data_IF_589108891331
#
_entry.id   IF_589108891331
#
_cell.length_a   1.000
_cell.length_b   1.000
_cell.length_c   1.000
_cell.angle_alpha   90.00
_cell.angle_beta   90.00
_cell.angle_gamma   90.00
#
_symmetry.space_group_name_H-M   'P 1'
#
loop_
_entity.id
_entity.type
_entity.pdbx_description
1 polymer ?
#
# COMPACT_ATOMS: atom_id res chain seq x y z
N UNK A 1 3.44 -9.49 10.58
CA UNK A 1 2.65 -9.66 9.79
C UNK A 1 1.64 -8.63 10.02
N UNK A 2 1.46 -8.19 8.57
CA UNK A 2 0.20 -7.35 8.66
C UNK A 2 -0.76 -6.72 8.90
N UNK A 3 -1.10 -5.74 10.29
CA UNK A 3 -2.60 -5.77 10.96
C UNK A 3 -3.50 -5.41 10.32
N UNK A 4 -4.83 -5.89 10.96
CA UNK A 4 -6.45 -6.05 10.20
C UNK A 4 -6.71 -4.56 11.27
N UNK A 5 -6.60 -4.07 12.35
CA UNK A 5 -7.34 -3.38 13.13
C UNK A 5 -6.89 -2.19 12.49
N UNK A 6 -7.63 -0.98 12.59
CA UNK A 6 -7.41 0.00 11.92
C UNK A 6 -6.51 1.32 12.56
N UNK A 7 -7.02 1.17 13.65
CA UNK A 7 -5.93 1.66 14.88
C UNK A 7 -4.12 1.15 14.20
N UNK A 8 -4.29 -0.39 14.36
CA UNK A 8 -3.11 -1.22 14.24
C UNK A 8 -2.11 -0.41 13.17
N UNK A 9 -2.98 -0.21 12.14
CA UNK A 9 -2.93 -0.30 10.70
C UNK A 9 -2.15 1.23 10.57
N UNK A 10 -2.56 2.06 11.05
CA UNK A 10 -2.29 3.57 11.02
C UNK A 10 -0.91 3.20 11.66
N UNK A 11 -0.70 2.54 12.64
CA UNK A 11 0.83 2.97 13.97
C UNK A 11 1.48 1.95 12.46
N UNK A 12 0.83 0.68 11.88
CA UNK A 12 1.94 0.09 10.76
C UNK A 12 2.36 0.51 9.84
N UNK A 13 1.13 1.70 8.89
CA UNK A 13 1.56 2.73 7.79
C UNK A 13 2.75 3.67 8.36
N UNK A 14 2.65 4.37 9.89
CA UNK A 14 4.15 5.41 10.00
C UNK A 14 5.30 4.74 10.21
N UNK A 15 5.48 3.13 10.75
CA UNK A 15 6.58 2.46 11.28
C UNK A 15 7.41 1.79 10.12
N UNK A 16 6.60 1.24 8.91
CA UNK A 16 7.11 0.81 7.64
C UNK A 16 7.74 0.84 7.46
N UNK A 17 7.76 1.96 6.94
CA UNK A 17 8.70 2.65 5.73
C UNK A 17 10.27 2.77 6.13
N UNK A 18 10.39 3.42 7.59
CA UNK A 18 11.72 2.99 7.89
C UNK A 18 12.27 1.97 8.74
N UNK A 19 11.41 1.50 8.94
CA UNK A 19 11.63 -0.12 8.99
C UNK A 19 12.37 -0.74 7.79
N UNK A 20 11.76 -0.79 6.99
CA UNK A 20 11.74 -1.67 5.34
C UNK A 20 12.90 -1.36 5.26
N UNK A 21 13.21 0.23 4.83
CA UNK A 21 14.34 1.08 4.69
C UNK A 21 15.74 0.35 5.13
N UNK A 22 15.74 0.37 6.82
CA UNK A 22 16.87 -0.16 7.86
C UNK A 22 17.25 -1.44 7.47
N UNK A 23 16.01 -2.40 7.27
CA UNK A 23 16.06 -3.44 7.36
C UNK A 23 16.65 -4.65 5.62
N UNK A 24 15.70 -3.70 4.95
CA UNK A 24 15.80 -4.56 3.25
C UNK A 24 16.23 -3.62 1.93
N UNK A 25 16.49 -2.48 2.82
CA UNK A 25 16.94 -1.57 1.76
C UNK A 25 18.05 -1.94 0.79
N UNK A 26 19.00 -2.47 0.77
CA UNK A 26 20.16 -2.95 0.34
C UNK A 26 19.34 -3.92 -0.70
N UNK A 27 18.85 -5.14 -0.23
CA UNK A 27 18.04 -6.18 -0.96
C UNK A 27 17.13 -5.37 -2.02
N UNK A 28 15.98 -4.12 -1.38
CA UNK A 28 15.53 -3.81 -2.92
C UNK A 28 15.95 -3.16 -3.62
N UNK A 29 17.04 -2.29 -4.06
CA UNK A 29 18.16 -1.83 -4.42
C UNK A 29 18.34 -2.67 -5.30
N UNK A 30 19.16 -4.44 -5.18
CA UNK A 30 19.12 -5.15 -5.85
C UNK A 30 18.28 -5.73 -6.49
N UNK A 31 17.01 -6.06 -6.28
CA UNK A 31 15.69 -6.50 -6.54
C UNK A 31 15.23 -5.73 -7.63
N UNK A 32 15.25 -4.62 -7.65
CA UNK A 32 14.74 -3.63 -8.79
C UNK A 32 16.07 -3.18 -10.04
N UNK A 33 17.14 -3.23 -9.69
CA UNK A 33 18.53 -3.58 -10.52
C UNK A 33 18.24 -4.68 -11.41
N UNK A 34 17.62 -6.21 -11.04
CA UNK A 34 17.30 -7.42 -11.48
C UNK A 34 16.47 -7.58 -12.39
N UNK A 35 15.17 -6.94 -11.99
CA UNK A 35 13.73 -7.22 -12.27
C UNK A 35 13.16 -6.28 -13.39
N UNK A 36 14.15 -4.91 -13.17
CA UNK A 36 14.40 -4.28 -14.36
C UNK A 36 15.03 -3.96 -15.33
N UNK A 37 15.93 -4.87 -15.67
CA UNK A 37 16.76 -5.58 -16.56
C UNK A 37 16.04 -6.13 -17.64
N UNK A 38 16.25 -5.82 -18.69
CA UNK A 38 15.86 -6.15 -20.25
C UNK A 38 15.31 -7.55 -20.04
N UNK A 39 17.15 -8.43 -19.44
CA UNK A 39 16.98 -9.89 -19.72
C UNK A 39 16.09 -10.24 -18.67
N UNK A 40 15.80 -9.89 -17.66
CA UNK A 40 15.11 -10.64 -16.21
C UNK A 40 13.59 -9.94 -16.29
N UNK A 41 12.93 -9.41 -16.52
CA UNK A 41 11.47 -8.30 -17.15
C UNK A 41 10.65 -9.22 -17.34
N UNK A 42 10.75 -10.06 -17.55
CA UNK A 42 9.53 -11.31 -17.52
C UNK A 42 9.70 -11.61 -16.02
N UNK A 43 10.17 -12.11 -15.70
CA UNK A 43 10.80 -12.33 -14.06
C UNK A 43 9.92 -11.49 -12.91
N UNK A 44 10.79 -10.22 -13.29
CA UNK A 44 10.09 -8.84 -12.38
C UNK A 44 8.61 -9.03 -12.86
N UNK A 45 7.80 -9.55 -13.78
CA UNK A 45 6.24 -9.14 -14.15
C UNK A 45 5.79 -10.09 -13.35
N UNK A 46 6.30 -11.20 -13.48
CA UNK A 46 5.38 -12.34 -12.25
C UNK A 46 5.35 -12.10 -10.88
N UNK A 47 7.35 -11.87 -10.80
CA UNK A 47 6.95 -11.38 -9.57
C UNK A 47 6.14 -10.44 -8.43
N UNK A 48 5.69 -9.44 -9.52
CA UNK A 48 4.71 -8.51 -9.03
C UNK A 48 2.88 -8.65 -9.17
N UNK A 49 3.04 -9.58 -9.88
CA UNK A 49 1.57 -10.54 -9.90
C UNK A 49 1.37 -10.76 -8.84
N UNK A 50 2.73 -11.81 -8.38
CA UNK A 50 2.38 -13.04 -6.99
C UNK A 50 1.95 -11.44 -5.90
N UNK A 51 3.07 -10.52 -6.00
CA UNK A 51 2.65 -9.48 -4.91
C UNK A 51 1.09 -8.92 -5.14
N UNK A 52 0.70 -8.57 -6.03
CA UNK A 52 -0.40 -8.08 -6.65
C UNK A 52 -1.81 -9.04 -5.79
N UNK A 53 -1.92 -10.45 -5.82
CA UNK A 53 -2.59 -11.25 -5.41
C UNK A 53 -2.10 -11.00 -4.05
N UNK A 54 -1.34 -11.18 -3.63
CA UNK A 54 -1.50 -11.23 -1.53
C UNK A 54 -1.82 -10.09 -1.21
N UNK A 55 -1.49 -8.35 -2.13
CA UNK A 55 -2.15 -7.34 -1.35
C UNK A 55 -3.71 -7.60 -1.37
N UNK A 56 -4.58 -7.82 -2.72
CA UNK A 56 -5.55 -8.08 -2.92
C UNK A 56 -5.87 -8.54 -1.80
N UNK A 57 -6.03 -9.93 -1.56
CA UNK A 57 -6.21 -11.05 0.01
C UNK A 57 -6.26 -9.94 0.85
N UNK A 58 -5.15 -9.60 1.29
CA UNK A 58 -5.31 -8.27 2.76
C UNK A 58 -6.21 -7.12 2.51
N UNK A 59 -6.48 -6.22 1.22
CA UNK A 59 -7.31 -5.53 0.93
C UNK A 59 -8.75 -5.93 1.40
N UNK A 60 -8.62 -7.63 1.14
CA UNK A 60 -10.16 -7.84 1.25
C UNK A 60 -10.56 -8.68 2.81
N UNK A 61 -9.51 -8.88 3.13
CA UNK A 61 -9.86 -8.87 4.99
C UNK A 61 -9.76 -7.20 6.11
N UNK A 62 -9.39 -6.44 5.01
CA UNK A 62 -9.40 -4.67 5.58
C UNK A 62 -10.94 -4.37 5.12
N UNK A 63 -11.38 -4.59 3.86
CA UNK A 63 -12.68 -3.81 3.34
C UNK A 63 -13.48 -4.22 4.49
N UNK A 64 -14.26 -4.52 4.94
CA UNK A 64 -15.14 -4.85 5.91
C UNK A 64 -14.93 -4.17 7.46
N UNK A 65 -13.92 -4.05 7.91
CA UNK A 65 -13.26 -3.01 8.78
C UNK A 65 -13.06 -1.64 8.77
N UNK A 66 -13.09 -1.39 7.23
CA UNK A 66 -12.54 0.33 6.57
C UNK A 66 -13.51 0.70 6.26
N UNK A 67 -14.63 -0.09 5.14
CA UNK A 67 -15.87 0.45 4.84
C UNK A 67 -14.86 1.00 3.52
N UNK A 68 -13.62 0.65 2.81
CA UNK A 68 -13.73 0.83 1.28
C UNK A 68 -13.50 -0.57 0.91
N UNK A 69 -13.84 -0.06 -0.66
CA UNK A 69 -13.85 -1.68 -1.42
C UNK A 69 -12.58 -2.25 -2.14
N UNK A 70 -12.14 -3.55 -1.49
CA UNK A 70 -10.78 -4.03 -1.53
C UNK A 70 -10.22 -3.53 -3.20
N UNK A 71 -11.11 -2.72 -4.19
CA UNK A 71 -10.89 -2.80 -5.58
C UNK A 71 -9.76 -1.53 -5.21
N UNK A 72 -10.56 -0.24 -4.13
CA UNK A 72 -9.74 0.71 -4.23
C UNK A 72 -8.23 0.98 -3.30
N UNK A 73 -8.74 0.02 -2.04
CA UNK A 73 -7.58 -0.43 -1.14
C UNK A 73 -6.44 -1.04 -1.80
N UNK A 74 -6.59 -2.36 -3.00
CA UNK A 74 -5.64 -2.73 -3.48
C UNK A 74 -4.57 -1.65 -4.45
N UNK A 75 -4.74 -1.02 -4.80
CA UNK A 75 -4.22 0.29 -5.54
C UNK A 75 -3.37 1.31 -4.59
N UNK A 76 -4.10 1.60 -3.52
CA UNK A 76 -3.61 2.67 -2.19
C UNK A 76 -2.26 1.64 -1.64
N UNK A 77 -2.83 0.40 -1.66
CA UNK A 77 -1.12 -0.31 -0.85
C UNK A 77 -0.10 -0.34 -1.72
N UNK A 78 -0.38 -0.62 -3.08
CA UNK A 78 0.27 -0.27 -4.40
C UNK A 78 1.36 1.40 -3.95
N UNK A 79 0.64 2.10 -3.98
CA UNK A 79 1.24 3.75 -3.97
C UNK A 79 1.73 3.59 -2.20
N UNK A 80 1.42 3.12 -1.18
CA UNK A 80 2.30 3.23 0.02
C UNK A 80 3.60 2.07 -0.42
N UNK A 81 3.01 0.93 -0.91
CA UNK A 81 4.47 0.23 -0.52
C UNK A 81 5.84 1.50 -1.96
N UNK A 82 5.26 1.51 -2.84
CA UNK A 82 5.75 2.12 -3.86
C UNK A 82 6.64 3.63 -2.93
N UNK A 83 6.05 4.28 -2.20
CA UNK A 83 6.66 4.99 -1.48
C UNK A 83 7.81 4.65 -0.60
N UNK A 84 7.58 3.49 0.72
CA UNK A 84 8.16 3.10 1.38
C UNK A 84 9.54 2.54 0.72
N UNK A 85 9.55 1.79 -0.67
CA UNK A 85 10.45 1.16 -1.66
C UNK A 85 11.15 2.63 -1.93
N UNK A 86 10.96 3.52 -2.25
CA UNK A 86 11.20 5.23 -2.58
C UNK A 86 12.61 5.36 -1.74
N UNK A 87 11.94 5.23 -0.67
CA UNK A 87 12.20 5.49 0.73
C UNK A 87 13.76 4.87 1.06
N UNK A 88 13.28 3.65 0.61
CA UNK A 88 14.99 2.16 1.00
C UNK A 88 15.73 2.62 0.51
N UNK A 89 15.30 3.21 -0.88
CA UNK A 89 16.00 3.37 -2.11
C UNK A 89 17.21 4.44 -2.21
N UNK A 90 16.40 5.71 -1.76
CA UNK A 90 17.20 7.19 -1.61
C UNK A 90 17.13 7.96 -0.30
N UNK A 91 16.48 6.89 0.45
CA UNK A 91 16.38 8.09 2.15
C UNK A 91 15.68 9.04 1.80
N UNK A 92 14.77 9.56 1.08
CA UNK A 92 14.82 11.15 0.03
C UNK A 92 13.10 11.40 1.66
N UNK A 93 13.74 11.68 2.85
CA UNK A 93 12.57 12.14 3.86
C UNK A 93 11.33 13.19 3.06
N UNK A 94 11.76 13.58 2.07
CA UNK A 94 10.97 14.93 1.81
C UNK A 94 9.83 14.37 1.31
N UNK A 95 10.37 13.40 0.10
CA UNK A 95 9.37 12.46 -1.00
C UNK A 95 8.30 11.62 0.42
N UNK A 96 8.95 11.33 1.05
CA UNK A 96 8.10 9.42 1.44
C UNK A 96 7.36 10.81 2.60
N UNK A 97 7.25 12.01 3.14
CA UNK A 97 6.44 12.87 3.95
C UNK A 97 5.26 13.11 3.16
N UNK A 98 5.42 13.66 2.10
CA UNK A 98 4.98 14.43 0.68
C UNK A 98 3.79 13.44 0.69
N UNK A 99 4.36 12.05 0.04
CA UNK A 99 3.18 11.37 -0.43
C UNK A 99 2.93 10.59 0.72
N UNK A 100 2.98 10.33 1.88
CA UNK A 100 2.14 9.82 3.18
C UNK A 100 0.73 11.00 3.46
N UNK A 101 1.32 12.36 3.51
CA UNK A 101 0.48 13.19 3.79
C UNK A 101 -0.90 13.19 2.77
N UNK A 102 -0.35 12.69 1.54
CA UNK A 102 -1.77 13.11 0.21
C UNK A 102 -2.19 11.97 0.18
N UNK A 103 -1.26 10.33 0.49
CA UNK A 103 -1.84 9.40 0.64
C UNK A 103 -3.54 9.21 1.71
N UNK A 104 -2.66 9.47 2.88
CA UNK A 104 -3.85 9.67 4.43
C UNK A 104 -4.92 10.89 3.87
N UNK A 105 -4.64 12.01 3.10
CA UNK A 105 -6.24 12.36 2.49
C UNK A 105 -6.79 12.23 2.03
N UNK A 106 -6.03 11.42 1.06
CA UNK A 106 -7.06 10.83 -0.06
C UNK A 106 -8.01 9.33 0.60
N UNK A 107 -7.30 8.43 1.51
CA UNK A 107 -8.12 7.78 2.70
C UNK A 107 -9.21 7.93 2.93
N UNK A 108 -8.52 9.44 4.05
CA UNK A 108 -9.78 10.03 4.11
C UNK A 108 -10.85 10.48 3.68
N UNK A 109 -10.97 10.71 2.04
CA UNK A 109 -11.87 10.69 1.44
C UNK A 109 -12.46 9.69 0.41
N UNK A 110 -11.88 8.68 0.25
CA UNK A 110 -12.37 7.42 0.24
C UNK A 110 -13.26 7.09 0.91
N UNK A 111 -13.03 7.08 2.42
CA UNK A 111 -13.39 6.58 3.52
C UNK A 111 -15.03 7.45 3.78
N UNK A 112 -14.62 8.68 3.55
CA UNK A 112 -15.98 9.25 3.24
C UNK A 112 -16.99 8.94 2.31
N UNK A 113 -16.53 8.82 1.15
CA UNK A 113 -17.23 8.37 -0.16
C UNK A 113 -18.23 7.27 0.05
N UNK A 114 -17.19 5.77 0.62
CA UNK A 114 -17.91 4.79 0.29
C UNK A 114 -18.85 4.29 1.54
N UNK A 115 -18.40 5.00 2.76
CA UNK A 115 -19.16 5.24 3.95
C UNK A 115 -21.05 5.93 3.72
N UNK A 116 -20.87 6.83 3.15
CA UNK A 116 -21.76 7.53 2.60
C UNK A 116 -22.81 6.67 1.22
N UNK A 117 -22.08 5.99 0.55
CA UNK A 117 -22.77 4.90 -0.40
C UNK A 117 -23.09 3.94 0.25
N UNK A 118 -22.53 3.42 1.46
CA UNK A 118 -22.98 2.41 1.92
C UNK A 118 -24.11 2.55 2.86
N UNK A 119 -24.15 3.77 3.39
CA UNK A 119 -25.62 4.26 4.58
C UNK A 119 -26.60 4.78 3.63
N UNK A 120 -26.72 5.38 2.21
CA UNK A 120 -27.36 5.46 1.20
C UNK A 120 -27.92 3.79 0.59
N UNK A 121 -27.57 3.22 0.16
CA UNK A 121 -27.96 1.89 -0.06
C UNK A 121 -28.65 0.98 1.28
N UNK A 122 -28.41 1.32 2.50
CA UNK A 122 -29.04 0.46 3.24
C UNK A 122 -30.43 1.48 3.61
N UNK A 123 -30.55 2.82 3.10
CA UNK A 123 -31.77 3.52 3.31
C UNK A 123 -32.60 3.23 1.84
N UNK A 124 -32.28 2.88 0.96
CA UNK A 124 -33.27 2.66 0.05
C UNK A 124 -33.52 0.95 -0.01
N UNK A 125 -33.60 0.46 0.54
CA UNK A 125 -34.11 -0.82 0.82
C UNK A 125 -34.88 -0.96 2.24
#
# INVERSE_FOLDING_TARGET
>A
KAPTDPKDVVRFVKEVPYWTAKKHGKKYRLMYQVYTHPKYIEHGKKFFEGVNERYTEYAKRLEPKIGIPYTVITPLIFIFVRACVHYAMFEDEYYLKTQMEVLKQGVALFADKYRSQYLRGGNDK
#
